data_IF_269567895490
#
_entry.id   IF_269567895490
#
_cell.length_a   1.000
_cell.length_b   1.000
_cell.length_c   1.000
_cell.angle_alpha   90.00
_cell.angle_beta   90.00
_cell.angle_gamma   90.00
#
_symmetry.space_group_name_H-M   'P 1'
#
loop_
_entity.id
_entity.type
_entity.pdbx_description
1 polymer ?
#
# COMPACT_ATOMS: atom_id res chain seq x y z
N UNK A 1 10.41 -1.14 -4.19
CA UNK A 1 9.14 -0.97 -4.59
C UNK A 1 8.89 0.62 -4.78
N UNK A 2 8.82 1.41 -3.23
CA UNK A 2 8.62 2.75 -2.92
C UNK A 2 9.61 3.56 -3.86
N UNK A 3 10.68 3.46 -3.67
CA UNK A 3 11.76 4.55 -4.07
C UNK A 3 11.20 4.17 -6.36
N UNK A 4 10.93 3.22 -6.68
CA UNK A 4 10.98 2.78 -7.98
C UNK A 4 9.92 4.00 -8.19
N UNK A 5 8.49 3.81 -7.63
CA UNK A 5 7.36 4.26 -7.42
C UNK A 5 7.59 5.85 -7.75
N UNK A 6 8.20 6.30 -6.62
CA UNK A 6 8.52 7.74 -6.49
C UNK A 6 9.52 8.49 -7.77
N UNK A 7 10.77 7.92 -8.14
CA UNK A 7 11.40 8.02 -9.23
C UNK A 7 10.07 7.71 -10.53
N UNK A 8 9.47 6.90 -10.67
CA UNK A 8 8.28 7.39 -11.52
C UNK A 8 7.59 8.55 -11.77
N UNK A 9 7.39 9.05 -10.92
CA UNK A 9 6.67 9.82 -10.19
C UNK A 9 7.44 10.99 -10.45
N UNK A 10 8.70 11.34 -10.79
CA UNK A 10 9.89 12.27 -10.43
C UNK A 10 9.08 13.86 -11.15
N UNK A 11 8.68 13.53 -12.43
CA UNK A 11 7.79 14.70 -13.58
C UNK A 11 7.39 15.07 -12.41
N UNK A 12 5.85 14.04 -12.21
CA UNK A 12 4.72 14.72 -11.66
C UNK A 12 5.14 15.47 -9.88
N UNK A 13 5.94 14.98 -9.11
CA UNK A 13 6.41 16.04 -8.05
C UNK A 13 6.84 17.31 -8.62
N UNK A 14 7.55 17.55 -9.43
CA UNK A 14 8.45 18.46 -9.35
C UNK A 14 7.48 19.54 -10.37
N UNK A 15 6.46 19.24 -11.03
CA UNK A 15 5.27 20.06 -11.77
C UNK A 15 4.41 20.75 -10.63
N UNK A 16 4.29 19.34 -9.35
CA UNK A 16 3.58 19.81 -8.40
C UNK A 16 3.69 20.57 -7.09
N UNK A 17 5.25 20.80 -7.32
CA UNK A 17 5.85 22.09 -6.41
C UNK A 17 5.56 23.53 -7.07
N UNK A 18 6.00 22.80 -8.81
CA UNK A 18 6.14 24.42 -9.59
C UNK A 18 4.12 24.95 -9.15
N UNK A 19 3.35 24.11 -9.46
CA UNK A 19 2.07 24.48 -9.65
C UNK A 19 1.60 25.03 -8.16
N UNK A 20 2.19 24.85 -7.21
CA UNK A 20 2.23 25.73 -5.57
C UNK A 20 3.03 26.56 -5.60
N UNK A 21 3.60 27.41 -6.46
CA UNK A 21 4.97 28.33 -6.40
C UNK A 21 5.92 27.92 -5.06
N UNK A 22 5.90 26.41 -5.03
CA UNK A 22 7.09 26.31 -4.18
C UNK A 22 8.73 26.02 -5.26
N UNK A 23 9.70 26.25 -4.66
CA UNK A 23 11.46 26.02 -5.63
C UNK A 23 11.43 24.36 -5.75
N UNK A 24 11.98 24.36 -6.90
CA UNK A 24 12.28 23.07 -7.28
C UNK A 24 13.05 22.51 -6.23
N UNK A 25 13.92 23.27 -5.66
CA UNK A 25 15.09 22.89 -5.10
C UNK A 25 14.64 22.40 -3.47
N UNK A 26 13.30 22.56 -3.41
CA UNK A 26 12.53 22.25 -2.15
C UNK A 26 12.75 20.90 -1.40
N UNK A 27 13.43 20.45 -0.49
CA UNK A 27 14.27 19.13 -0.12
C UNK A 27 13.62 18.24 1.11
N UNK A 28 12.44 18.67 1.36
CA UNK A 28 11.07 17.90 2.26
C UNK A 28 11.04 18.93 3.59
N UNK A 29 10.47 17.39 4.38
CA UNK A 29 10.22 16.62 4.28
C UNK A 29 8.95 16.54 3.39
N UNK A 30 9.01 15.43 2.80
CA UNK A 30 7.77 14.97 1.90
C UNK A 30 7.11 14.08 2.65
N UNK A 31 5.62 14.20 2.50
CA UNK A 31 5.02 13.01 3.26
C UNK A 31 4.12 12.63 1.96
N UNK A 32 4.09 11.53 2.12
CA UNK A 32 3.63 9.79 0.94
C UNK A 32 2.92 9.52 1.66
N UNK A 33 1.42 9.59 1.22
CA UNK A 33 0.25 8.84 1.50
C UNK A 33 -0.23 7.42 0.60
N UNK A 34 0.02 6.33 0.99
CA UNK A 34 0.27 5.25 0.25
C UNK A 34 -1.12 4.15 0.44
N UNK A 35 -1.77 3.91 0.17
CA UNK A 35 -3.18 3.24 -0.03
C UNK A 35 -2.13 1.56 -0.48
N UNK A 36 -2.64 0.62 0.84
CA UNK A 36 -1.98 -0.68 0.96
C UNK A 36 -3.50 -1.17 0.25
N UNK A 37 -3.66 -2.46 -0.31
CA UNK A 37 -4.66 -3.42 -1.08
C UNK A 37 -4.04 -4.76 -1.14
N UNK A 38 -4.97 -5.84 -0.73
CA UNK A 38 -4.79 -7.28 -0.42
C UNK A 38 -5.98 -7.61 -1.07
N UNK A 39 -6.12 -8.79 -2.03
CA UNK A 39 -7.30 -9.48 -2.56
C UNK A 39 -6.57 -11.08 -2.78
N UNK A 40 -7.66 -11.78 -2.53
CA UNK A 40 -7.65 -13.47 -2.82
C UNK A 40 -8.45 -13.15 -3.93
N UNK A 41 -7.63 -14.41 -5.01
CA UNK A 41 -8.14 -14.61 -6.07
C UNK A 41 -8.69 -16.10 -6.43
N UNK A 42 -9.94 -16.33 -6.61
CA UNK A 42 -9.73 -18.23 -7.06
C UNK A 42 -10.04 -18.07 -8.52
N UNK A 43 -9.75 -19.66 -8.72
CA UNK A 43 -9.88 -19.89 -10.21
C UNK A 43 -8.91 -19.99 -10.71
N UNK A 44 -7.37 -20.11 -10.20
CA UNK A 44 -6.22 -19.78 -10.50
C UNK A 44 -5.61 -21.02 -11.18
N UNK A 45 -5.62 -21.58 -12.39
CA UNK A 45 -5.21 -22.70 -12.47
C UNK A 45 -3.95 -23.72 -11.93
N UNK A 46 -3.63 -24.51 -11.52
CA UNK A 46 -2.36 -25.01 -11.33
C UNK A 46 -1.57 -25.40 -13.26
N UNK A 47 -0.20 -25.21 -13.32
CA UNK A 47 0.41 -25.16 -14.29
C UNK A 47 0.64 -26.94 -14.23
N UNK A 48 1.40 -28.08 -15.18
CA UNK A 48 2.05 -29.11 -15.44
C UNK A 48 3.19 -28.27 -14.92
N UNK A 49 3.94 -29.18 -14.32
CA UNK A 49 5.98 -28.95 -14.24
C UNK A 49 6.40 -29.78 -12.83
N UNK A 50 7.39 -29.40 -12.45
CA UNK A 50 8.37 -29.90 -11.78
C UNK A 50 8.19 -28.80 -10.34
N UNK A 51 7.37 -28.25 -10.31
CA UNK A 51 6.95 -27.83 -8.81
C UNK A 51 6.61 -28.26 -7.37
N UNK A 52 6.62 -27.64 -6.93
CA UNK A 52 5.50 -28.01 -5.90
C UNK A 52 4.07 -28.28 -5.82
N UNK A 53 3.28 -29.12 -5.57
CA UNK A 53 1.78 -28.96 -5.53
C UNK A 53 1.35 -27.72 -5.06
N UNK A 54 0.94 -26.76 -5.86
CA UNK A 54 0.17 -25.04 -5.33
C UNK A 54 -1.44 -25.26 -5.12
N UNK A 55 -1.83 -24.88 -4.19
CA UNK A 55 -3.56 -24.13 -4.90
C UNK A 55 -3.46 -23.77 -5.79
N UNK A 56 -4.92 -23.93 -6.34
CA UNK A 56 -5.45 -23.02 -7.76
C UNK A 56 -6.04 -21.18 -7.45
N UNK A 57 -5.83 -21.00 -6.08
CA UNK A 57 -6.10 -19.94 -5.84
C UNK A 57 -4.57 -18.43 -6.20
N UNK A 58 -4.84 -17.09 -5.89
CA UNK A 58 -3.78 -16.52 -6.02
C UNK A 58 -4.09 -15.41 -4.66
N UNK A 59 -2.73 -14.64 -3.81
CA UNK A 59 -3.15 -13.60 -3.26
C UNK A 59 -2.27 -12.73 -3.48
N UNK A 60 -2.95 -11.44 -4.07
CA UNK A 60 -2.15 -10.32 -4.37
C UNK A 60 -1.66 -9.21 -3.48
N UNK A 61 -1.00 -8.74 -2.95
CA UNK A 61 -0.60 -7.63 -2.30
C UNK A 61 -0.17 -6.35 -3.35
N UNK A 62 -0.72 -5.55 -3.14
CA UNK A 62 -0.40 -3.99 -4.44
C UNK A 62 -0.51 -2.73 -3.35
N UNK A 63 0.51 -1.45 -3.70
CA UNK A 63 -0.21 -0.30 -3.19
C UNK A 63 -0.08 0.93 -4.08
N UNK A 64 -0.77 1.80 -3.55
CA UNK A 64 -1.18 3.12 -4.73
C UNK A 64 -0.46 4.17 -3.86
N UNK A 65 0.79 5.17 -4.71
CA UNK A 65 0.51 6.20 -4.19
C UNK A 65 -0.47 7.30 -4.02
N UNK A 66 -1.12 7.91 -2.99
CA UNK A 66 -2.64 8.67 -3.21
C UNK A 66 -2.49 9.89 -3.37
N UNK A 67 -1.80 10.46 -2.47
CA UNK A 67 -1.04 11.80 -2.40
C UNK A 67 0.51 12.08 -1.66
N UNK A 68 1.25 13.27 -2.52
CA UNK A 68 1.82 13.80 -1.69
C UNK A 68 1.93 15.12 -1.29
N UNK A 69 2.84 15.47 -0.26
CA UNK A 69 2.27 16.77 0.11
C UNK A 69 3.83 17.21 0.80
N UNK A 70 3.77 18.57 1.06
CA UNK A 70 4.72 19.05 1.30
C UNK A 70 4.63 20.13 2.98
N UNK A 71 5.06 20.00 4.22
CA UNK A 71 4.98 20.86 4.93
C UNK A 71 5.76 22.45 4.66
N UNK A 72 5.23 23.95 4.91
CA UNK A 72 5.71 25.08 3.91
C UNK A 72 4.96 26.19 4.95
N UNK A 73 5.75 26.85 5.86
CA UNK A 73 4.50 27.65 7.20
C UNK A 73 3.48 27.00 7.55
N UNK A 74 3.73 26.17 8.18
CA UNK A 74 2.92 25.52 9.39
C UNK A 74 2.08 25.12 8.89
N UNK A 75 1.44 24.96 7.27
CA UNK A 75 0.74 24.92 6.52
C UNK A 75 0.68 22.86 5.88
N UNK A 76 0.26 22.19 5.31
CA UNK A 76 0.72 20.95 4.52
C UNK A 76 0.23 20.99 3.46
N UNK A 77 0.79 21.19 2.46
CA UNK A 77 0.30 21.45 1.22
C UNK A 77 0.50 20.17 -0.25
N UNK A 78 -0.65 20.15 -0.64
CA UNK A 78 -0.60 19.06 -1.12
C UNK A 78 0.04 19.42 -2.75
N UNK A 79 0.62 18.30 -3.70
CA UNK A 79 1.40 18.75 -4.26
C UNK A 79 1.24 17.46 -5.59
N UNK A 80 1.03 16.48 -4.91
CA UNK A 80 0.49 15.51 -6.15
C UNK A 80 -0.65 14.81 -5.22
N UNK A 81 -1.80 14.03 -6.03
CA UNK A 81 -2.94 13.04 -6.10
C UNK A 81 -3.22 12.73 -6.82
N UNK A 82 -3.67 11.47 -6.60
CA UNK A 82 -4.03 10.52 -7.84
C UNK A 82 -5.22 10.48 -8.42
N UNK A 83 -5.72 10.69 -9.49
CA UNK A 83 -6.86 11.26 -9.89
C UNK A 83 -7.90 10.13 -9.91
N UNK A 84 -7.18 8.63 -10.72
CA UNK A 84 -8.18 7.50 -10.65
C UNK A 84 -7.39 6.27 -9.68
N UNK A 85 -8.11 6.93 -8.22
CA UNK A 85 -6.98 6.18 -7.52
C UNK A 85 -7.22 4.37 -7.48
N UNK A 86 -8.61 4.21 -8.27
CA UNK A 86 -9.14 2.38 -8.20
C UNK A 86 -8.44 2.19 -9.92
N UNK A 87 -7.90 2.78 -10.58
CA UNK A 87 -6.93 2.34 -11.68
C UNK A 87 -6.48 0.90 -11.53
N UNK A 88 -6.51 -0.18 -12.36
CA UNK A 88 -5.38 -0.75 -12.29
C UNK A 88 -4.13 -0.12 -12.61
N UNK A 89 -3.97 1.26 -13.11
CA UNK A 89 -2.45 1.87 -14.23
C UNK A 89 -1.94 2.01 -12.47
N UNK A 90 -2.52 2.47 -11.40
CA UNK A 90 -2.08 3.47 -10.30
C UNK A 90 -1.60 1.95 -9.59
N UNK A 91 -2.41 0.95 -9.37
CA UNK A 91 -2.45 -0.52 -8.94
C UNK A 91 -0.92 -1.09 -8.92
N UNK A 92 0.25 -0.61 -7.98
CA UNK A 92 1.35 -1.25 -8.45
C UNK A 92 1.55 -2.56 -7.48
N UNK A 93 1.72 -3.83 -8.05
CA UNK A 93 1.82 -5.21 -7.27
C UNK A 93 3.08 -5.01 -6.59
N UNK A 94 3.03 -5.28 -5.56
CA UNK A 94 4.49 -5.62 -4.45
C UNK A 94 4.61 -6.94 -4.47
N UNK A 95 3.44 -8.09 -4.17
CA UNK A 95 3.85 -9.32 -3.67
C UNK A 95 2.59 -9.91 -4.50
N UNK A 96 3.01 -11.30 -5.03
CA UNK A 96 1.99 -11.77 -6.08
C UNK A 96 2.28 -13.75 -5.11
N UNK A 97 1.40 -14.38 -4.79
CA UNK A 97 1.89 -15.35 -4.08
C UNK A 97 0.13 -16.75 -4.32
N UNK A 98 0.34 -17.76 -5.03
CA UNK A 98 -0.17 -19.01 -5.08
C UNK A 98 -0.54 -19.84 -4.17
N UNK A 99 -1.48 -18.97 -3.23
CA UNK A 99 -1.73 -19.20 -1.61
C UNK A 99 -3.43 -19.36 -1.78
N UNK A 100 -3.97 -19.75 -0.58
CA UNK A 100 -5.66 -19.11 -0.29
C UNK A 100 -5.37 -18.62 0.63
N UNK A 101 -5.82 -17.41 1.09
CA UNK A 101 -6.06 -16.07 1.60
C UNK A 101 -6.74 -16.88 2.94
N UNK A 102 -7.41 -17.91 2.96
CA UNK A 102 -7.63 -18.37 4.12
C UNK A 102 -7.00 -19.37 5.07
N UNK A 103 -5.79 -19.87 3.84
CA UNK A 103 -4.78 -20.55 4.66
C UNK A 103 -3.85 -19.69 5.65
N UNK A 104 -4.15 -18.90 6.94
CA UNK A 104 -3.32 -18.05 8.03
C UNK A 104 -2.10 -18.31 7.47
N UNK A 105 -1.37 -19.47 8.18
CA UNK A 105 -0.14 -20.23 8.02
C UNK A 105 0.33 -19.33 7.08
N UNK A 106 0.09 -19.93 5.73
CA UNK A 106 1.08 -19.68 4.60
C UNK A 106 0.57 -18.26 4.12
N UNK A 107 -0.46 -17.76 4.49
CA UNK A 107 -0.66 -15.88 4.41
C UNK A 107 0.50 -14.92 5.24
N UNK A 108 0.36 -15.32 6.37
CA UNK A 108 1.46 -14.82 7.05
C UNK A 108 3.04 -15.27 7.48
N UNK A 109 3.17 -16.01 7.23
CA UNK A 109 4.15 -16.55 6.60
C UNK A 109 4.98 -15.53 5.31
N UNK A 110 4.27 -15.42 4.13
CA UNK A 110 4.71 -14.72 3.42
C UNK A 110 3.96 -13.06 3.04
N UNK A 111 3.24 -12.80 4.12
CA UNK A 111 3.20 -11.40 4.29
C UNK A 111 3.92 -10.47 5.18
N UNK A 112 4.47 -11.67 6.45
CA UNK A 112 4.57 -10.86 7.59
C UNK A 112 5.85 -9.90 7.63
N UNK A 113 6.96 -10.26 6.30
CA UNK A 113 8.05 -9.66 5.61
C UNK A 113 8.04 -8.24 5.87
N UNK A 114 6.84 -8.02 4.58
CA UNK A 114 6.47 -6.34 4.66
C UNK A 114 5.93 -6.14 5.82
N UNK A 115 5.26 -6.26 6.36
CA UNK A 115 4.67 -6.01 7.40
C UNK A 115 5.98 -5.36 8.29
N UNK A 116 6.86 -6.35 8.73
CA UNK A 116 7.90 -5.83 9.19
C UNK A 116 8.43 -4.77 8.61
N UNK A 117 9.12 -4.69 7.19
CA UNK A 117 9.13 -3.03 6.49
C UNK A 117 8.37 -2.17 6.77
N UNK A 118 7.61 -2.22 6.19
CA UNK A 118 6.56 -1.26 6.37
C UNK A 118 6.35 -0.39 7.86
N UNK A 119 6.41 -1.47 9.09
CA UNK A 119 6.61 -0.69 10.33
C UNK A 119 7.82 0.19 10.71
N UNK A 120 8.78 -0.64 10.22
CA UNK A 120 10.15 -0.17 9.99
C UNK A 120 10.02 1.66 9.29
N UNK A 121 9.36 1.23 8.19
CA UNK A 121 9.10 2.65 7.80
C UNK A 121 7.96 3.47 7.55
N UNK A 122 6.96 3.32 9.09
CA UNK A 122 6.57 4.43 9.65
C UNK A 122 7.34 5.00 10.88
N UNK A 123 8.54 4.35 11.18
CA UNK A 123 9.46 5.46 11.83
C UNK A 123 10.59 6.05 11.38
N UNK A 124 10.65 6.05 9.84
CA UNK A 124 11.86 6.37 9.13
C UNK A 124 11.74 7.43 8.21
N UNK A 125 12.99 7.87 7.71
CA UNK A 125 12.44 8.77 6.82
C UNK A 125 13.73 7.98 5.56
N UNK A 126 12.77 8.13 4.27
CA UNK A 126 14.13 8.17 3.05
C UNK A 126 14.47 9.20 2.28
N UNK A 127 15.84 9.09 2.17
CA UNK A 127 16.68 10.11 1.19
C UNK A 127 16.69 9.51 -0.30
N UNK A 128 16.11 10.47 -1.11
CA UNK A 128 16.53 9.76 -2.41
C UNK A 128 16.70 11.48 -3.28
N UNK A 129 17.82 11.01 -4.44
CA UNK A 129 18.34 11.79 -5.05
C UNK A 129 16.72 11.92 -6.27
N UNK A 130 16.40 12.81 -6.54
CA UNK A 130 15.80 13.25 -7.76
C UNK A 130 15.97 14.89 -8.35
N UNK A 131 16.65 14.69 -9.68
CA UNK A 131 17.31 15.74 -10.37
C UNK A 131 18.14 16.33 -10.18
N UNK A 132 18.84 15.58 -9.25
CA UNK A 132 20.19 15.57 -8.51
C UNK A 132 20.30 16.55 -7.35
N UNK A 133 19.04 16.67 -6.12
CA UNK A 133 18.99 16.98 -5.09
C UNK A 133 18.71 15.96 -4.44
N UNK A 134 18.99 15.86 -2.87
CA UNK A 134 18.63 14.81 -2.37
C UNK A 134 17.35 15.57 -1.30
N UNK A 135 16.64 14.82 -1.40
CA UNK A 135 15.20 14.77 -1.01
C UNK A 135 14.69 13.79 0.32
N UNK A 136 13.73 14.28 1.18
CA UNK A 136 13.61 13.26 2.10
C UNK A 136 12.12 13.29 2.17
N UNK A 137 11.65 12.02 2.24
CA UNK A 137 9.96 11.50 2.06
C UNK A 137 9.67 10.47 3.33
N UNK A 138 8.86 10.75 4.11
CA UNK A 138 7.94 9.90 5.41
C UNK A 138 6.60 9.32 4.61
N UNK A 139 6.33 8.56 4.47
CA UNK A 139 5.45 7.60 4.72
C UNK A 139 4.24 7.31 5.36
N UNK A 140 3.15 7.05 5.01
CA UNK A 140 1.84 6.94 5.82
C UNK A 140 1.37 5.89 5.11
N UNK A 141 1.09 4.38 5.78
CA UNK A 141 0.19 4.01 4.79
C UNK A 141 -1.18 3.40 5.49
N UNK A 142 -2.03 3.42 4.68
CA UNK A 142 -3.34 3.09 4.74
C UNK A 142 -3.75 1.60 4.12
N UNK A 143 -4.26 0.98 5.20
CA UNK A 143 -4.90 -0.12 4.46
C UNK A 143 -6.00 -0.22 4.59
N UNK A 144 -6.52 -0.25 3.61
CA UNK A 144 -7.60 0.63 2.93
C UNK A 144 -8.76 -0.44 2.00
N UNK A 145 -7.76 -1.23 1.25
CA UNK A 145 -8.07 -2.17 -0.03
C UNK A 145 -8.39 -2.93 0.30
N UNK A 146 -8.93 -4.07 1.70
CA UNK A 146 -9.43 -5.30 1.63
C UNK A 146 -10.66 -5.30 2.16
N UNK A 147 -10.91 -6.56 1.79
CA UNK A 147 -12.73 -6.76 2.07
C UNK A 147 -12.75 -7.49 3.14
N UNK A 148 -13.93 -7.36 3.58
CA UNK A 148 -14.82 -7.92 4.89
C UNK A 148 -13.60 -9.07 5.65
N UNK A 149 -13.71 -10.14 4.60
CA UNK A 149 -13.07 -11.24 5.17
C UNK A 149 -11.35 -11.37 5.43
N UNK A 150 -11.08 -10.75 4.85
CA UNK A 150 -9.58 -10.76 4.80
C UNK A 150 -9.31 -9.66 6.16
N UNK A 151 -9.86 -8.85 6.05
CA UNK A 151 -9.75 -7.49 7.13
C UNK A 151 -10.09 -8.22 8.76
N UNK A 152 -11.33 -9.30 8.47
CA UNK A 152 -11.41 -10.06 10.00
C UNK A 152 -10.10 -10.95 10.21
N UNK A 153 -9.56 -11.78 9.41
CA UNK A 153 -8.67 -12.83 8.77
C UNK A 153 -7.17 -11.76 9.56
N UNK A 154 -6.83 -11.10 9.07
CA UNK A 154 -5.86 -10.32 9.54
C UNK A 154 -5.57 -9.84 10.80
N UNK A 155 -6.78 -9.24 11.03
CA UNK A 155 -7.14 -8.37 12.27
C UNK A 155 -7.42 -9.35 13.47
N UNK A 156 -7.92 -10.62 13.28
CA UNK A 156 -8.05 -11.46 14.19
C UNK A 156 -9.55 -11.80 14.46
N UNK A 157 -10.27 -10.84 14.02
CA UNK A 157 -11.65 -11.00 14.20
C UNK A 157 -12.91 -11.74 13.61
N UNK A 158 -13.96 -12.39 14.70
CA UNK A 158 -14.30 -13.43 14.31
C UNK A 158 -15.02 -13.15 13.03
N UNK A 159 -15.20 -14.50 11.97
CA UNK A 159 -15.73 -14.55 10.64
C UNK A 159 -17.00 -13.97 9.88
N UNK A 160 -17.42 -13.15 9.02
CA UNK A 160 -18.49 -12.47 8.52
C UNK A 160 -19.40 -13.11 9.19
N UNK A 161 -20.00 -14.63 9.21
CA UNK A 161 -20.88 -15.01 10.03
C UNK A 161 -21.16 -14.73 11.45
N UNK A 162 -20.34 -14.08 12.52
CA UNK A 162 -20.12 -13.99 13.80
C UNK A 162 -21.26 -12.87 14.08
N UNK A 163 -21.98 -13.09 15.41
CA UNK A 163 -23.10 -12.23 16.20
C UNK A 163 -22.29 -10.58 15.88
N UNK A 164 -20.72 -10.84 16.05
CA UNK A 164 -20.54 -9.11 16.06
C UNK A 164 -20.31 -8.84 14.72
N UNK A 165 -20.65 -7.66 14.57
CA UNK A 165 -20.98 -7.58 12.54
C UNK A 165 -20.33 -6.49 12.07
N UNK A 166 -19.61 -5.74 13.12
CA UNK A 166 -18.87 -4.44 12.77
C UNK A 166 -17.40 -4.51 12.76
N UNK A 167 -16.57 -4.30 12.06
CA UNK A 167 -15.08 -4.07 12.42
C UNK A 167 -14.43 -3.50 12.51
N UNK A 168 -15.08 -2.08 13.21
CA UNK A 168 -15.04 -0.29 13.44
C UNK A 168 -15.61 -0.45 14.64
N UNK A 169 -16.90 -1.53 15.49
CA UNK A 169 -17.22 -1.18 16.44
C UNK A 169 -17.78 -2.11 17.03
N UNK A 170 -18.20 -2.62 18.19
CA UNK A 170 -18.86 -3.47 19.20
C UNK A 170 -20.15 -4.24 18.77
N UNK A 171 -20.97 -3.48 17.43
CA UNK A 171 -22.17 -3.61 18.04
C UNK A 171 -22.21 -5.02 17.09
N UNK A 172 -23.89 -5.43 17.28
CA UNK A 172 -23.86 -6.83 17.65
C UNK A 172 -25.42 -7.12 16.43
N UNK A 173 -25.47 -8.43 15.92
CA UNK A 173 -26.94 -8.20 14.97
C UNK A 173 -28.64 -8.15 15.51
N UNK A 174 -28.29 -8.42 17.23
CA UNK A 174 -29.69 -8.00 18.17
C UNK A 174 -29.93 -6.83 18.02
#
# INVERSE_FOLDING_TARGET
ALVSALMDMEEDILEGLKSQNLDDYFKGPFTVVIKESCDGMGDVSEKHGCGPAVPEKAVRFSFTLMSISVTHENSSIRIFEENKPNSELCCKPLCLMLADESDHETLTAILSPLVAEREAMKDSVLTLDMAGIPRTFKFIFRGTGYDEKLVREVEGLEASGSTYICTLCDATRL
#
